data_IF_104419061165
#
_entry.id   IF_104419061165
#
_cell.length_a   1.000
_cell.length_b   1.000
_cell.length_c   1.000
_cell.angle_alpha   90.00
_cell.angle_beta   90.00
_cell.angle_gamma   90.00
#
_symmetry.space_group_name_H-M   'P 1'
#
loop_
_entity.id
_entity.type
_entity.pdbx_description
1 polymer ?
#
# COMPACT_ATOMS: atom_id res chain seq x y z
N UNK A 1 -0.16 6.08 17.48
CA UNK A 1 0.03 6.05 15.18
C UNK A 1 -0.79 5.09 14.66
N UNK A 2 -1.21 5.35 13.62
CA UNK A 2 -2.41 4.18 12.83
C UNK A 2 -0.80 3.33 11.63
N UNK A 3 -0.37 4.02 10.95
CA UNK A 3 0.84 3.11 10.11
C UNK A 3 1.74 2.57 11.20
N UNK A 4 2.11 2.97 12.35
CA UNK A 4 3.05 1.95 12.79
C UNK A 4 2.42 0.65 13.50
N UNK A 5 1.01 1.01 13.99
CA UNK A 5 0.03 0.04 14.43
C UNK A 5 0.09 -1.53 13.16
N UNK A 6 -0.34 -0.92 12.19
CA UNK A 6 -0.67 -1.83 10.90
C UNK A 6 0.98 -2.73 10.91
N UNK A 7 1.76 -1.97 11.04
CA UNK A 7 3.06 -2.59 10.42
C UNK A 7 3.32 -3.64 11.41
N UNK A 8 2.89 -3.16 13.07
CA UNK A 8 3.22 -4.04 13.71
C UNK A 8 2.31 -5.46 13.98
N UNK A 9 1.44 -5.11 13.92
CA UNK A 9 0.08 -5.97 13.16
C UNK A 9 0.21 -7.31 12.58
N UNK A 10 0.61 -6.66 10.91
CA UNK A 10 1.67 -7.81 10.22
C UNK A 10 2.73 -8.61 10.73
N UNK A 11 3.74 -7.97 11.20
CA UNK A 11 4.60 -8.49 12.10
C UNK A 11 4.48 -9.54 12.41
N UNK A 12 3.37 -9.43 13.56
CA UNK A 12 2.69 -10.47 14.42
C UNK A 12 2.40 -11.46 14.06
N UNK A 13 1.19 -11.09 12.99
CA UNK A 13 0.75 -12.31 12.17
C UNK A 13 2.02 -13.16 11.31
N UNK A 14 3.30 -12.30 10.75
CA UNK A 14 4.05 -13.27 10.34
C UNK A 14 4.86 -14.47 11.59
N UNK A 15 4.94 -13.88 12.69
CA UNK A 15 5.45 -14.91 13.94
C UNK A 15 4.36 -16.35 13.82
N UNK A 16 3.28 -16.37 13.70
CA UNK A 16 2.61 -17.68 13.58
C UNK A 16 1.95 -17.52 14.96
N UNK A 17 2.42 -17.33 16.26
CA UNK A 17 2.05 -17.32 17.62
C UNK A 17 0.03 -16.85 17.52
N UNK A 18 -0.09 -17.87 19.15
CA UNK A 18 -1.79 -17.79 18.75
C UNK A 18 -2.01 -16.48 19.52
N UNK A 19 -1.10 -15.74 20.13
CA UNK A 19 -1.17 -15.03 20.93
C UNK A 19 -0.82 -13.75 20.72
N UNK A 20 0.50 -13.44 19.65
CA UNK A 20 0.50 -12.60 18.54
C UNK A 20 -0.25 -12.25 17.63
N UNK A 21 -1.11 -13.35 17.26
CA UNK A 21 -2.38 -13.10 16.18
C UNK A 21 -3.62 -12.54 16.71
N UNK A 22 -3.91 -12.81 18.43
CA UNK A 22 -4.64 -11.95 18.69
C UNK A 22 -4.58 -10.47 19.06
N UNK A 23 -3.35 -10.42 19.27
CA UNK A 23 -2.79 -8.95 19.27
C UNK A 23 -3.33 -8.17 18.19
N UNK A 24 -2.86 -8.88 17.11
CA UNK A 24 -2.62 -8.10 15.47
C UNK A 24 -4.17 -8.05 15.03
N UNK A 25 -4.99 -9.19 15.60
CA UNK A 25 -6.78 -8.60 15.49
C UNK A 25 -7.15 -7.77 16.16
N UNK A 26 -6.71 -7.61 17.64
CA UNK A 26 -7.05 -6.10 18.28
C UNK A 26 -6.31 -5.03 17.82
N UNK A 27 -5.38 -4.95 17.12
CA UNK A 27 -4.64 -3.55 16.49
C UNK A 27 -5.51 -3.34 14.95
N UNK A 28 -5.55 -4.59 14.53
CA UNK A 28 -6.02 -4.48 13.21
C UNK A 28 -7.98 -3.37 13.31
N UNK A 29 -8.48 -3.55 14.44
CA UNK A 29 -9.83 -3.73 14.88
C UNK A 29 -9.73 -1.98 15.47
N UNK A 30 -8.51 -1.33 16.18
CA UNK A 30 -8.17 -0.27 16.54
C UNK A 30 -8.15 0.65 14.22
N UNK A 31 -7.29 -0.16 14.20
CA UNK A 31 -6.71 0.95 12.95
C UNK A 31 -8.27 1.09 12.08
N UNK A 32 -9.13 0.25 12.10
CA UNK A 32 -10.41 -0.20 11.12
C UNK A 32 -10.99 1.25 12.00
N UNK A 33 -11.18 1.57 12.86
CA UNK A 33 -11.53 2.74 14.00
C UNK A 33 -11.21 3.85 13.68
N UNK A 34 -9.82 4.18 12.58
CA UNK A 34 -9.64 5.37 12.55
C UNK A 34 -10.01 5.94 10.97
N UNK A 35 -10.59 4.79 10.21
CA UNK A 35 -11.37 5.47 8.81
C UNK A 35 -12.32 6.47 9.00
N UNK A 36 -12.33 6.80 8.25
CA UNK A 36 -13.23 7.79 7.87
C UNK A 36 -14.28 7.46 6.96
N UNK A 37 -15.70 6.62 7.54
CA UNK A 37 -16.33 6.09 6.77
C UNK A 37 -18.03 6.60 6.67
N UNK A 38 -18.04 7.97 6.70
CA UNK A 38 -19.44 8.87 7.00
C UNK A 38 -19.81 9.14 5.26
N UNK A 39 -20.40 8.71 4.68
CA UNK A 39 -20.58 9.06 3.77
C UNK A 39 -21.16 10.57 3.24
N UNK A 40 -20.44 11.37 2.10
CA UNK A 40 -20.84 12.54 2.25
C UNK A 40 -19.09 13.28 2.52
N UNK A 41 -18.21 12.51 3.48
CA UNK A 41 -17.42 13.20 4.06
C UNK A 41 -16.45 13.80 3.06
N UNK A 42 -15.64 14.29 2.50
CA UNK A 42 -14.46 14.68 1.22
C UNK A 42 -13.25 13.48 1.46
N UNK A 43 -13.13 13.30 2.82
CA UNK A 43 -12.11 12.24 3.18
C UNK A 43 -12.58 10.66 3.37
N UNK A 44 -14.01 10.53 2.66
CA UNK A 44 -14.60 8.94 2.75
C UNK A 44 -13.62 7.90 2.27
N UNK A 45 -12.94 7.00 3.29
CA UNK A 45 -12.16 5.49 3.45
C UNK A 45 -10.60 5.94 3.45
N UNK A 46 -10.61 7.44 3.56
CA UNK A 46 -9.03 7.91 4.13
C UNK A 46 -8.94 7.58 5.57
N UNK A 47 -8.23 7.39 6.14
CA UNK A 47 -7.53 7.21 7.61
C UNK A 47 -7.06 8.24 8.11
N UNK A 48 -7.48 8.31 9.85
CA UNK A 48 -6.61 9.11 10.70
C UNK A 48 -5.25 9.21 10.73
N UNK A 49 -4.00 9.99 10.88
CA UNK A 49 -2.72 9.58 11.15
C UNK A 49 -2.57 9.09 12.17
N UNK A 50 -3.34 9.50 13.36
CA UNK A 50 -3.25 9.17 14.75
C UNK A 50 -5.07 8.88 15.41
N UNK A 51 -4.89 8.09 16.29
CA UNK A 51 -6.20 7.34 16.93
C UNK A 51 -7.06 8.75 17.61
N UNK A 52 -6.39 10.09 17.83
CA UNK A 52 -6.95 10.82 18.52
C UNK A 52 -7.06 12.15 17.80
N UNK A 53 -7.06 12.36 16.38
CA UNK A 53 -7.12 13.30 15.08
C UNK A 53 -8.94 12.89 15.02
N UNK A 54 -9.38 14.16 15.30
CA UNK A 54 -10.54 14.72 14.78
C UNK A 54 -10.92 14.05 13.38
N UNK A 55 -9.73 14.34 12.42
CA UNK A 55 -10.12 14.66 11.12
C UNK A 55 -8.93 14.31 10.43
N UNK A 56 -9.16 13.42 9.28
CA UNK A 56 -8.63 13.15 7.92
C UNK A 56 -7.37 14.38 7.79
N UNK A 57 -5.90 14.27 8.51
CA UNK A 57 -5.03 15.70 7.66
C UNK A 57 -4.23 15.13 7.04
N UNK A 58 -3.50 14.27 6.74
CA UNK A 58 -2.50 13.82 5.44
C UNK A 58 -3.46 13.17 4.54
N UNK A 59 -3.93 13.57 3.62
CA UNK A 59 -4.15 12.23 2.28
C UNK A 59 -3.71 11.57 1.81
N UNK A 60 -2.26 11.14 2.87
CA UNK A 60 -1.61 9.91 1.87
C UNK A 60 -1.56 8.67 3.19
N UNK A 61 -2.35 8.90 4.32
CA UNK A 61 -2.83 7.97 5.15
C UNK A 61 -3.19 6.72 4.91
N UNK A 62 -4.11 6.69 3.59
CA UNK A 62 -4.89 5.57 3.59
C UNK A 62 -3.64 5.08 2.64
N UNK A 63 -2.55 5.37 1.80
CA UNK A 63 -1.93 4.78 1.23
C UNK A 63 -0.48 3.87 1.83
N UNK A 64 -0.48 4.65 3.23
CA UNK A 64 0.48 3.72 4.08
C UNK A 64 0.02 2.68 4.83
N UNK A 65 -1.73 3.07 5.40
CA UNK A 65 -2.65 1.54 5.73
C UNK A 65 -2.66 0.47 4.92
N UNK A 66 -2.92 1.02 3.76
CA UNK A 66 -3.19 -0.19 2.54
C UNK A 66 -2.17 -0.99 2.34
N UNK A 67 -1.07 -0.10 2.41
CA UNK A 67 -0.01 -0.94 2.02
C UNK A 67 0.47 -1.99 3.11
N UNK A 68 0.32 -2.13 4.32
CA UNK A 68 0.15 -2.87 5.00
C UNK A 68 -0.79 -4.12 5.53
N UNK A 69 -2.28 -3.36 5.34
CA UNK A 69 -3.17 -4.28 5.66
C UNK A 69 -3.62 -5.18 4.10
N UNK A 70 -3.22 -5.11 3.14
CA UNK A 70 -3.37 -5.79 2.03
C UNK A 70 -2.46 -6.64 2.08
N UNK A 71 -0.83 -7.11 2.29
CA UNK A 71 -0.25 -7.65 1.97
C UNK A 71 -0.72 -8.66 3.22
N UNK A 72 -1.15 -8.68 3.90
CA UNK A 72 -1.07 -9.30 5.54
C UNK A 72 -2.63 -10.50 5.30
N UNK A 73 -3.63 -9.52 4.53
CA UNK A 73 -4.66 -10.07 3.99
C UNK A 73 -4.14 -11.15 3.02
N UNK A 74 -3.52 -11.26 2.37
CA UNK A 74 -3.28 -12.09 0.83
C UNK A 74 -2.31 -13.17 1.64
N UNK A 75 -1.29 -12.47 2.31
CA UNK A 75 -0.47 -13.77 2.83
C UNK A 75 -0.76 -14.63 4.21
N UNK A 76 -2.03 -14.16 4.89
CA UNK A 76 -1.86 -14.79 6.31
C UNK A 76 -3.99 -14.57 7.04
N UNK A 77 -4.60 -13.86 6.02
CA UNK A 77 -5.96 -13.71 6.16
C UNK A 77 -6.74 -15.26 7.04
N UNK A 78 -6.62 -16.10 6.75
CA UNK A 78 -6.90 -17.48 7.18
C UNK A 78 -6.43 -17.60 8.70
N UNK A 79 -5.53 -16.77 9.27
CA UNK A 79 -4.89 -16.87 10.49
C UNK A 79 -5.77 -15.87 11.88
N UNK A 80 -7.20 -14.91 10.90
CA UNK A 80 -7.50 -14.04 11.39
C UNK A 80 -9.14 -14.36 11.82
N UNK A 81 -9.73 -13.70 12.93
CA UNK A 81 -11.30 -14.25 12.52
C UNK A 81 -12.44 -13.63 11.57
N UNK A 82 -13.08 -14.48 10.73
CA UNK A 82 -13.49 -14.22 9.25
C UNK A 82 -14.43 -13.05 10.04
N UNK A 83 -14.89 -12.49 10.34
CA UNK A 83 -15.73 -10.93 10.95
C UNK A 83 -14.39 -10.25 10.72
N UNK A 84 -13.43 -9.92 10.95
CA UNK A 84 -12.65 -9.34 10.94
C UNK A 84 -11.71 -8.97 9.44
N UNK A 85 -11.85 -9.95 9.13
CA UNK A 85 -11.64 -10.36 7.36
C UNK A 85 -12.44 -9.72 6.73
N UNK A 86 -13.94 -9.30 6.94
CA UNK A 86 -14.87 -8.93 6.39
C UNK A 86 -14.84 -7.42 6.15
N UNK A 87 -14.55 -7.41 7.49
CA UNK A 87 -14.41 -5.84 7.78
C UNK A 87 -13.01 -5.53 6.93
N UNK A 88 -12.33 -5.77 7.31
CA UNK A 88 -10.79 -5.65 6.63
C UNK A 88 -10.99 -5.39 5.00
N UNK A 89 -11.63 -6.27 4.30
CA UNK A 89 -12.20 -6.38 3.02
C UNK A 89 -12.80 -5.00 2.32
N UNK A 90 -13.91 -4.68 3.75
CA UNK A 90 -14.60 -3.74 3.18
C UNK A 90 -14.03 -2.18 3.31
N UNK A 91 -12.91 -2.04 4.62
CA UNK A 91 -12.15 -0.96 4.37
C UNK A 91 -10.97 -0.88 2.99
N UNK A 92 -10.21 -2.11 3.30
CA UNK A 92 -9.83 -2.25 1.51
C UNK A 92 -10.23 -1.45 0.37
N UNK A 93 -11.72 -2.05 0.31
CA UNK A 93 -12.39 -1.73 -0.69
C UNK A 93 -12.54 0.10 -0.80
N UNK A 94 -13.24 0.50 0.07
CA UNK A 94 -13.55 1.77 0.41
C UNK A 94 -11.98 3.13 0.33
N UNK A 95 -10.66 2.03 0.73
CA UNK A 95 -9.53 2.63 0.84
C UNK A 95 -9.35 3.00 -0.56
N UNK A 96 -9.35 2.11 -1.12
CA UNK A 96 -9.16 2.02 -3.11
C UNK A 96 -9.87 2.59 -3.57
N UNK A 97 -10.98 3.12 -3.15
CA UNK A 97 -11.97 4.06 -3.74
C UNK A 97 -11.53 5.41 -3.46
N UNK A 98 -10.90 5.68 -2.44
CA UNK A 98 -10.47 7.33 -1.70
C UNK A 98 -9.34 7.11 -2.54
N UNK A 99 -8.18 6.10 -2.77
CA UNK A 99 -6.75 6.24 -3.60
C UNK A 99 -6.74 6.88 -4.72
N UNK A 100 -7.99 6.13 -5.49
CA UNK A 100 -8.25 6.53 -7.07
C UNK A 100 -8.86 7.81 -7.32
N UNK A 101 -9.60 8.34 -5.93
CA UNK A 101 -10.05 9.30 -6.04
C UNK A 101 -8.81 10.53 -6.17
N UNK A 102 -8.04 10.54 -5.72
CA UNK A 102 -6.62 11.27 -5.03
C UNK A 102 -5.78 11.31 -6.46
N UNK A 103 -5.78 10.17 -6.74
CA UNK A 103 -4.98 9.63 -8.02
C UNK A 103 -3.46 10.49 -7.90
N UNK A 104 -2.78 10.58 -7.12
CA UNK A 104 -1.14 11.14 -6.87
C UNK A 104 -0.66 11.36 -8.28
N UNK A 105 0.26 12.01 -8.39
CA UNK A 105 1.25 12.33 -9.44
C UNK A 105 2.36 11.30 -9.66
N UNK A 106 2.63 11.00 -10.70
CA UNK A 106 3.97 9.90 -11.10
C UNK A 106 5.51 10.71 -10.31
N UNK A 107 5.09 12.00 -10.21
CA UNK A 107 6.13 13.00 -9.49
C UNK A 107 6.92 12.00 -8.06
N UNK A 108 5.61 12.17 -7.63
CA UNK A 108 5.58 12.03 -6.39
C UNK A 108 6.09 10.46 -5.76
N UNK A 109 7.29 10.00 -6.14
CA UNK A 109 7.77 8.77 -6.18
C UNK A 109 7.35 7.65 -5.16
N UNK A 110 7.67 8.43 -3.75
CA UNK A 110 7.00 6.90 -2.90
C UNK A 110 5.72 6.97 -2.72
N UNK A 111 5.10 7.92 -2.73
CA UNK A 111 3.58 7.91 -2.86
C UNK A 111 2.65 7.13 -3.74
N UNK A 112 3.16 7.00 -5.03
CA UNK A 112 2.53 6.73 -6.50
C UNK A 112 3.09 5.18 -6.63
N UNK A 113 4.11 4.87 -5.90
CA UNK A 113 4.60 3.40 -5.92
C UNK A 113 3.69 2.81 -4.80
N UNK A 114 3.49 3.23 -3.56
CA UNK A 114 2.00 2.40 -2.85
C UNK A 114 0.89 2.88 -3.21
N UNK A 115 0.33 3.61 -4.17
CA UNK A 115 -1.28 3.68 -4.48
C UNK A 115 -0.70 2.50 -6.41
N UNK A 116 0.16 2.28 -6.86
CA UNK A 116 0.34 1.44 -7.81
C UNK A 116 0.34 0.01 -7.39
N UNK A 117 1.44 -0.46 -5.96
CA UNK A 117 0.85 -1.38 -5.04
C UNK A 117 -0.03 -1.83 -4.50
N UNK A 118 -1.05 -0.51 -4.28
CA UNK A 118 -2.28 -0.57 -3.21
C UNK A 118 -3.33 -0.95 -4.43
N UNK A 119 -3.27 -0.60 -5.44
CA UNK A 119 -3.74 -0.68 -6.86
C UNK A 119 -4.02 -2.32 -7.48
N UNK A 120 -2.95 -2.49 -7.55
CA UNK A 120 -2.63 -3.62 -7.87
C UNK A 120 -3.01 -4.63 -7.07
N UNK A 121 -2.88 -5.00 -6.02
CA UNK A 121 -2.56 -6.18 -4.69
C UNK A 121 -3.74 -6.18 -4.38
N UNK A 122 -4.61 -4.81 -4.05
CA UNK A 122 -6.16 -4.94 -3.48
C UNK A 122 -6.67 -5.31 -4.48
N UNK A 123 -6.85 -4.93 -5.67
CA UNK A 123 -8.18 -4.93 -6.82
C UNK A 123 -7.29 -6.86 -6.77
N UNK A 124 -6.49 -7.42 -7.03
CA UNK A 124 -6.15 -8.65 -6.97
C UNK A 124 -6.73 -9.16 -5.79
N UNK A 125 -6.81 -9.09 -4.15
CA UNK A 125 -7.29 -9.50 -3.14
C UNK A 125 -8.55 -9.46 -3.17
N UNK A 126 -9.43 -8.04 -3.62
CA UNK A 126 -10.85 -7.96 -3.97
C UNK A 126 -11.79 -9.18 -5.43
N UNK A 127 -10.64 -9.52 -6.33
CA UNK A 127 -11.40 -9.85 -7.69
C UNK A 127 -11.66 -8.61 -8.39
N UNK A 128 -11.01 -7.05 -8.16
CA UNK A 128 -11.77 -6.39 -8.51
C UNK A 128 -10.76 -5.95 -9.92
N UNK A 129 -11.04 -6.18 -10.55
CA UNK A 129 -10.16 -6.41 -12.01
C UNK A 129 -9.89 -4.98 -13.26
N UNK A 130 -10.95 -3.78 -12.69
CA UNK A 130 -10.46 -2.80 -13.17
C UNK A 130 -9.60 -1.71 -11.73
N UNK A 131 -9.46 -2.24 -10.56
CA UNK A 131 -8.79 -1.69 -10.15
C UNK A 131 -6.97 -2.42 -10.44
N UNK A 132 -7.39 -3.33 -10.59
CA UNK A 132 -5.93 -4.01 -11.73
C UNK A 132 -5.57 -3.48 -12.33
N UNK A 133 -6.21 -3.24 -13.52
CA UNK A 133 -5.92 -2.56 -14.58
C UNK A 133 -4.87 -1.11 -14.38
N UNK A 134 -5.90 -0.29 -13.33
CA UNK A 134 -5.56 1.32 -12.96
C UNK A 134 -4.33 0.73 -12.13
N UNK A 135 -4.05 0.30 -11.24
CA UNK A 135 -2.40 -0.10 -11.18
C UNK A 135 -1.46 0.03 -12.22
N UNK A 136 -1.92 -0.87 -12.97
CA UNK A 136 -1.06 -1.26 -14.40
C UNK A 136 -0.42 -0.19 -15.15
N UNK A 137 -1.58 0.77 -15.54
CA UNK A 137 -1.82 1.74 -16.53
C UNK A 137 -1.13 2.51 -15.33
N UNK A 138 -0.87 3.04 -14.00
CA UNK A 138 -0.11 3.88 -13.44
C UNK A 138 1.29 3.68 -12.97
N UNK A 139 1.55 1.83 -12.88
CA UNK A 139 2.58 1.55 -13.07
C UNK A 139 3.76 2.04 -14.39
N UNK A 140 2.83 1.90 -15.45
CA UNK A 140 3.68 2.24 -17.02
C UNK A 140 3.28 3.82 -17.35
N UNK A 141 2.88 4.53 -16.76
CA UNK A 141 2.95 6.07 -16.54
C UNK A 141 3.81 6.65 -15.63
N UNK A 142 4.01 6.22 -14.46
CA UNK A 142 5.73 6.35 -13.35
C UNK A 142 6.50 5.77 -14.29
N UNK A 143 6.67 4.80 -15.06
CA UNK A 143 7.92 4.61 -15.85
C UNK A 143 8.28 4.85 -16.85
N UNK A 144 7.35 5.88 -17.42
CA UNK A 144 7.51 6.84 -18.82
C UNK A 144 7.75 7.98 -17.89
N UNK A 145 7.47 8.32 -16.99
CA UNK A 145 7.93 9.35 -16.28
C UNK A 145 9.54 9.56 -15.83
N UNK A 146 9.73 8.31 -15.26
CA UNK A 146 11.44 7.82 -14.88
C UNK A 146 11.85 7.81 -15.81
N UNK A 147 11.51 7.38 -17.64
CA UNK A 147 12.46 7.76 -18.39
C UNK A 147 12.76 8.69 -18.85
N UNK A 148 11.68 9.31 -18.79
CA UNK A 148 12.16 10.94 -18.92
C UNK A 148 12.91 11.91 -19.36
N UNK A 149 12.81 11.65 -17.55
CA UNK A 149 13.75 12.46 -16.51
C UNK A 149 15.08 11.39 -16.20
N UNK A 150 15.42 10.09 -16.47
CA UNK A 150 16.27 9.50 -16.49
C UNK A 150 16.39 8.44 -14.78
N UNK A 151 15.66 9.24 -13.60
CA UNK A 151 15.86 8.98 -12.01
C UNK A 151 14.37 8.89 -11.73
N UNK A 152 14.07 8.33 -10.54
CA UNK A 152 12.77 9.05 -10.11
C UNK A 152 13.03 10.25 -9.31
N UNK A 153 11.87 11.15 -9.26
CA UNK A 153 12.65 12.86 -8.81
C UNK A 153 12.88 12.54 -6.92
N UNK A 154 12.73 11.54 -6.31
CA UNK A 154 13.16 11.21 -5.12
C UNK A 154 14.55 10.73 -5.42
N UNK A 155 15.44 10.55 -6.02
CA UNK A 155 16.21 9.31 -6.47
C UNK A 155 17.15 9.58 -4.99
N UNK A 156 17.94 11.38 -5.09
CA UNK A 156 18.89 11.80 -4.13
C UNK A 156 18.75 11.41 -2.78
N UNK A 157 17.48 10.69 -2.63
CA UNK A 157 16.87 10.68 -1.11
C UNK A 157 17.43 9.11 -0.42
N UNK A 158 18.12 8.92 0.40
CA UNK A 158 18.63 7.36 0.49
C UNK A 158 17.44 6.60 1.38
N UNK A 159 16.35 7.88 2.10
CA UNK A 159 15.35 7.05 2.92
C UNK A 159 14.20 6.85 1.74
N UNK A 160 14.17 7.67 0.61
CA UNK A 160 13.01 7.38 -0.20
C UNK A 160 13.37 6.61 -1.22
N UNK A 161 14.66 6.60 -1.29
CA UNK A 161 15.20 5.25 -2.18
C UNK A 161 15.15 3.81 -1.92
N UNK A 162 15.00 3.36 -0.64
CA UNK A 162 14.89 2.60 0.65
C UNK A 162 13.61 1.69 0.34
N UNK A 163 12.44 3.07 0.49
CA UNK A 163 11.49 3.07 0.50
C UNK A 163 10.39 2.33 -1.10
N UNK A 164 11.36 3.08 -2.34
CA UNK A 164 10.95 2.79 -3.60
C UNK A 164 11.34 1.00 -4.28
N UNK A 165 12.51 0.87 -3.12
CA UNK A 165 12.90 -0.49 -3.68
C UNK A 165 11.88 -1.34 -2.91
N UNK A 166 11.50 -1.29 -1.18
CA UNK A 166 10.91 -2.21 -0.37
C UNK A 166 9.09 -2.24 -1.80
N UNK A 167 9.35 -1.01 -1.80
CA UNK A 167 7.70 -0.67 -2.02
C UNK A 167 7.51 -1.68 -3.36
N UNK A 168 8.55 -2.10 -4.85
CA UNK A 168 8.68 -2.16 -5.58
C UNK A 168 8.84 -4.08 -5.06
N UNK A 169 9.62 -3.84 -4.38
CA UNK A 169 9.83 -5.68 -3.94
C UNK A 169 8.93 -6.36 -3.65
N UNK A 170 7.74 -6.19 -3.11
CA UNK A 170 6.35 -5.91 -2.35
C UNK A 170 5.80 -6.10 -3.67
N UNK A 171 5.33 -5.59 -4.38
CA UNK A 171 4.52 -5.48 -6.07
C UNK A 171 5.22 -6.88 -6.42
N UNK A 172 6.08 -7.26 -6.69
CA UNK A 172 7.07 -8.21 -7.88
C UNK A 172 7.01 -9.53 -7.10
N UNK A 173 6.74 -9.23 -5.69
CA UNK A 173 6.56 -10.76 -4.70
C UNK A 173 5.31 -11.14 -4.51
N UNK A 174 4.40 -9.97 -4.74
CA UNK A 174 2.61 -11.01 -4.58
C UNK A 174 1.66 -10.53 -5.58
N UNK A 175 2.45 -10.02 -6.52
CA UNK A 175 1.32 -9.76 -7.93
C UNK A 175 1.10 -10.64 -8.74
N UNK A 176 0.10 -11.27 -9.20
CA UNK A 176 -0.19 -12.09 -9.55
C UNK A 176 0.01 -12.31 -11.31
N UNK A 177 -0.27 -11.19 -11.77
CA UNK A 177 0.00 -10.55 -13.56
C UNK A 177 1.19 -10.61 -13.71
N UNK A 178 1.51 -11.40 -14.66
CA UNK A 178 3.04 -11.82 -14.91
C UNK A 178 3.92 -10.48 -15.85
N UNK A 179 2.82 -9.31 -16.12
CA UNK A 179 3.70 -8.47 -17.20
C UNK A 179 4.08 -7.23 -15.86
N UNK A 180 2.97 -6.85 -14.80
CA UNK A 180 3.71 -6.11 -13.31
C UNK A 180 4.31 -6.69 -12.73
N UNK A 181 4.77 -7.78 -12.44
CA UNK A 181 5.72 -8.48 -11.82
C UNK A 181 7.25 -8.18 -12.69
N UNK A 182 7.22 -8.18 -13.90
CA UNK A 182 8.25 -7.82 -14.20
C UNK A 182 8.70 -6.66 -14.42
N UNK A 183 7.40 -5.68 -14.56
CA UNK A 183 8.06 -4.44 -14.81
C UNK A 183 8.39 -4.09 -13.53
N UNK A 184 8.50 -4.27 -12.34
CA UNK A 184 8.48 -4.04 -10.96
C UNK A 184 10.16 -4.43 -10.82
N UNK A 185 10.23 -5.86 -11.10
CA UNK A 185 11.68 -6.42 -11.21
C UNK A 185 12.60 -5.83 -12.12
N UNK A 186 12.13 -4.98 -13.29
CA UNK A 186 13.02 -4.26 -13.99
C UNK A 186 13.45 -2.92 -13.25
N UNK A 187 11.83 -2.10 -13.00
CA UNK A 187 12.31 -0.92 -12.04
C UNK A 187 13.25 -1.51 -10.85
N UNK A 188 13.23 -2.24 -10.45
CA UNK A 188 14.14 -2.63 -8.89
C UNK A 188 15.67 -2.58 -9.76
N UNK A 189 15.83 -3.18 -10.20
CA UNK A 189 17.28 -3.81 -11.05
C UNK A 189 17.88 -2.08 -11.66
N UNK A 190 16.76 -1.59 -12.36
CA UNK A 190 17.36 -0.01 -12.67
C UNK A 190 17.71 1.09 -11.33
N UNK A 191 16.78 1.18 -10.39
CA UNK A 191 17.37 1.97 -8.83
C UNK A 191 18.74 0.97 -8.52
N UNK A 192 18.62 -0.14 -8.18
CA UNK A 192 19.58 -1.09 -7.48
C UNK A 192 21.05 -0.60 -8.35
N UNK A 193 20.80 -0.34 -9.71
CA UNK A 193 22.08 -0.54 -10.19
C UNK A 193 22.28 1.67 -10.23
N UNK A 194 21.63 2.54 -10.07
CA UNK A 194 21.92 3.41 -9.61
C UNK A 194 22.35 3.72 -8.75
N UNK A 195 21.71 3.13 -7.48
CA UNK A 195 22.33 3.21 -5.99
C UNK A 195 23.84 2.26 -6.19
N UNK A 196 24.45 1.41 -6.97
CA UNK A 196 25.25 0.85 -6.90
C UNK A 196 26.63 1.63 -7.90
N UNK A 197 26.37 2.49 -8.34
CA UNK A 197 27.32 3.76 -8.90
C UNK A 197 27.26 4.86 -8.36
N UNK A 198 26.78 4.94 -7.15
CA UNK A 198 27.07 6.17 -6.36
C UNK A 198 27.68 5.52 -4.64
N UNK A 199 27.98 4.22 -4.94
CA UNK A 199 29.11 3.72 -3.66
C UNK A 199 30.56 3.90 -4.31
#
# INVERSE_FOLDING_TARGET
ATIPSVRLAAELMASGAADAIAEAAAIFGAVLATQQTRVGDPHHGNFRWEMEDEVVEDLNAVQFVLFGVIPALIERSGSLPPTLVDDLHAAVRLGLQEIARIDVSPAYTNIVLKDITNSCLGGQLLDDQARVLRGREKLERWMSHVDAYGLPAEYNSPNYAAVAVGVLGRLASLVQDEDTRIRARIMLARLGLSAAMHI
#
